data_IF_523277571449
#
_entry.id   IF_523277571449
#
_cell.length_a   1.000
_cell.length_b   1.000
_cell.length_c   1.000
_cell.angle_alpha   90.00
_cell.angle_beta   90.00
_cell.angle_gamma   90.00
#
_symmetry.space_group_name_H-M   'P 1'
#
loop_
_entity.id
_entity.type
_entity.pdbx_description
1 polymer ?
#
# COMPACT_ATOMS: atom_id res chain seq x y z
N UNK A 1 -18.04 -20.61 13.94
CA UNK A 1 -18.22 -19.33 12.38
C UNK A 1 -17.02 -20.04 11.65
N UNK A 2 -16.98 -20.28 10.18
CA UNK A 2 -16.28 -20.76 9.19
C UNK A 2 -14.88 -20.00 8.63
N UNK A 3 -13.78 -20.26 9.14
CA UNK A 3 -12.60 -20.39 8.31
C UNK A 3 -13.05 -19.44 6.82
N UNK A 4 -13.93 -20.47 6.29
CA UNK A 4 -14.44 -20.77 5.32
C UNK A 4 -14.94 -19.02 4.52
N UNK A 5 -15.96 -18.40 5.46
CA UNK A 5 -16.68 -17.01 5.63
C UNK A 5 -14.88 -15.98 5.06
N UNK A 6 -14.05 -16.42 5.67
CA UNK A 6 -12.86 -15.38 5.89
C UNK A 6 -11.92 -15.48 4.51
N UNK A 7 -12.12 -17.00 4.22
CA UNK A 7 -11.17 -17.10 3.04
C UNK A 7 -11.97 -16.29 1.85
N UNK A 8 -13.55 -16.68 1.59
CA UNK A 8 -14.21 -16.29 0.81
C UNK A 8 -14.28 -14.60 0.62
N UNK A 9 -14.56 -14.24 1.85
CA UNK A 9 -14.14 -12.53 2.13
C UNK A 9 -12.48 -12.45 1.35
N UNK A 10 -11.66 -12.55 1.47
CA UNK A 10 -10.54 -12.48 1.54
C UNK A 10 -10.38 -12.17 -0.14
N UNK A 11 -10.85 -13.51 -1.23
CA UNK A 11 -10.43 -13.80 -2.45
C UNK A 11 -11.68 -12.56 -2.69
N UNK A 12 -13.04 -12.53 -2.59
CA UNK A 12 -13.94 -11.07 -2.99
C UNK A 12 -12.85 -10.01 -2.61
N UNK A 13 -11.75 -9.80 -1.95
CA UNK A 13 -11.09 -8.25 -1.56
C UNK A 13 -10.59 -8.55 -2.81
N UNK A 14 -9.80 -9.49 -3.25
CA UNK A 14 -8.99 -9.79 -4.16
C UNK A 14 -9.66 -9.00 -5.52
N UNK A 15 -10.90 -9.94 -5.62
CA UNK A 15 -11.52 -9.32 -6.99
C UNK A 15 -11.75 -7.68 -6.92
N UNK A 16 -11.86 -7.36 -5.64
CA UNK A 16 -12.32 -5.50 -5.62
C UNK A 16 -10.90 -5.08 -6.22
N UNK A 17 -9.61 -5.54 -5.71
CA UNK A 17 -8.18 -5.24 -6.31
C UNK A 17 -8.36 -5.18 -7.66
N UNK A 18 -8.57 -5.99 -8.41
CA UNK A 18 -8.39 -6.47 -9.99
C UNK A 18 -9.59 -5.59 -10.85
N UNK A 19 -10.65 -5.17 -10.13
CA UNK A 19 -12.03 -4.64 -10.65
C UNK A 19 -11.55 -2.84 -10.22
N UNK A 20 -10.38 -2.63 -9.54
CA UNK A 20 -10.25 -1.07 -9.54
C UNK A 20 -11.29 -0.19 -8.58
N UNK A 21 -11.94 -0.83 -7.57
CA UNK A 21 -13.05 -1.28 -6.68
C UNK A 21 -12.37 -0.14 -5.79
N UNK A 22 -11.96 1.10 -5.66
CA UNK A 22 -10.52 1.58 -4.59
C UNK A 22 -11.86 1.79 -3.23
N UNK A 23 -13.01 2.56 -3.39
CA UNK A 23 -13.91 3.03 -2.21
C UNK A 23 -14.03 1.78 -1.64
N UNK A 24 -14.40 0.70 -2.28
CA UNK A 24 -15.09 -0.69 -1.57
C UNK A 24 -13.69 -1.05 -1.08
N UNK A 25 -12.22 -1.34 -1.38
CA UNK A 25 -11.51 -1.66 -0.35
C UNK A 25 -10.71 -0.89 0.40
N UNK A 26 -10.99 -0.01 0.32
CA UNK A 26 -11.06 1.32 1.58
C UNK A 26 -11.69 1.30 2.55
N UNK A 27 -13.05 0.87 2.71
CA UNK A 27 -14.01 0.35 3.71
C UNK A 27 -13.65 -1.49 4.52
N UNK A 28 -12.81 -1.87 3.62
CA UNK A 28 -12.26 -3.48 4.17
C UNK A 28 -10.54 -3.31 4.77
N UNK A 29 -10.29 -2.48 4.84
CA UNK A 29 -9.01 -2.50 5.91
C UNK A 29 -9.23 -1.73 7.17
N UNK A 30 -8.33 -2.33 8.02
CA UNK A 30 -7.89 -3.06 9.05
C UNK A 30 -6.82 -2.66 9.76
N UNK A 31 -6.67 -2.45 11.36
CA UNK A 31 -4.85 -2.41 11.73
C UNK A 31 -4.29 -1.75 11.20
N UNK A 32 -2.70 -1.65 11.03
CA UNK A 32 -2.24 -1.25 10.94
C UNK A 32 -1.94 -0.53 9.59
N UNK A 33 -2.83 -0.93 8.77
CA UNK A 33 -3.24 -0.64 6.87
C UNK A 33 -3.76 0.94 7.79
N UNK A 34 -4.56 1.20 8.07
CA UNK A 34 -5.20 2.42 8.44
C UNK A 34 -4.20 3.46 8.95
N UNK A 35 -3.42 3.03 10.04
CA UNK A 35 -2.40 3.41 10.96
C UNK A 35 -1.42 4.03 9.58
N UNK A 36 -0.92 3.52 8.88
CA UNK A 36 -0.02 3.63 8.15
C UNK A 36 -0.52 4.95 6.72
N UNK A 37 -1.89 4.60 6.80
CA UNK A 37 -2.64 5.38 5.82
C UNK A 37 -2.58 6.62 6.13
N UNK A 38 -2.40 7.10 7.21
CA UNK A 38 -3.12 8.60 7.85
C UNK A 38 -1.60 8.85 7.71
N UNK A 39 -0.64 8.27 8.54
CA UNK A 39 1.03 8.76 8.48
C UNK A 39 1.30 9.11 6.93
N UNK A 40 0.51 8.28 6.03
CA UNK A 40 1.39 8.74 4.35
C UNK A 40 0.59 10.15 4.36
N UNK A 41 -0.51 10.13 4.36
CA UNK A 41 -0.94 11.90 4.25
C UNK A 41 -0.71 12.87 5.15
N UNK A 42 0.39 12.42 6.37
CA UNK A 42 1.18 13.42 6.72
C UNK A 42 2.09 13.52 6.13
N UNK A 43 2.80 12.81 5.66
CA UNK A 43 4.18 12.55 4.83
C UNK A 43 3.63 13.47 3.82
N UNK A 44 2.49 13.25 3.10
CA UNK A 44 2.11 14.10 1.89
C UNK A 44 2.04 15.56 1.99
N UNK A 45 1.93 15.72 3.33
CA UNK A 45 1.74 17.21 3.94
C UNK A 45 3.07 17.52 3.81
N UNK A 46 3.73 17.31 4.71
CA UNK A 46 4.36 17.59 5.60
C UNK A 46 6.36 17.12 5.86
N UNK A 47 5.94 16.19 4.83
CA UNK A 47 7.83 15.88 5.09
C UNK A 47 8.32 16.11 4.10
N UNK A 48 9.70 16.45 4.42
CA UNK A 48 10.84 17.50 3.59
C UNK A 48 11.65 15.63 2.76
N UNK A 49 12.48 16.63 2.42
CA UNK A 49 13.94 15.14 1.48
C UNK A 49 14.05 14.51 2.38
N UNK A 50 14.54 14.48 4.04
CA UNK A 50 14.92 13.88 4.67
C UNK A 50 14.32 13.04 5.47
N UNK A 51 13.24 13.37 5.65
CA UNK A 51 12.18 12.53 5.94
C UNK A 51 11.65 11.50 5.58
N UNK A 52 11.66 12.28 4.00
CA UNK A 52 11.43 10.84 2.93
C UNK A 52 12.49 9.86 2.04
N UNK A 53 13.85 10.00 2.71
CA UNK A 53 14.91 9.58 2.88
C UNK A 53 14.71 8.70 3.38
N UNK A 54 13.79 8.70 4.87
CA UNK A 54 14.11 7.98 5.80
C UNK A 54 12.80 6.91 5.80
N UNK A 55 12.12 6.94 4.90
CA UNK A 55 10.60 5.93 4.50
C UNK A 55 11.42 5.17 3.35
N UNK A 56 10.80 3.97 3.41
CA UNK A 56 10.72 2.81 2.20
C UNK A 56 10.40 3.57 0.91
N UNK A 57 11.00 3.23 -0.11
CA UNK A 57 10.69 3.68 -1.48
C UNK A 57 9.20 3.72 -2.28
N UNK A 58 8.61 2.79 -1.94
CA UNK A 58 7.12 2.60 -2.09
C UNK A 58 6.29 3.62 -1.48
N UNK A 59 6.74 4.28 -0.21
CA UNK A 59 6.28 5.43 0.28
C UNK A 59 6.71 6.59 -0.36
N UNK A 60 7.89 6.47 -0.53
CA UNK A 60 8.69 7.51 -1.08
C UNK A 60 8.12 7.74 -2.55
N UNK A 61 8.21 6.85 -3.38
CA UNK A 61 8.05 7.15 -4.52
C UNK A 61 6.18 7.39 -5.19
N UNK A 62 4.99 7.05 -4.11
CA UNK A 62 4.27 7.71 -3.92
C UNK A 62 3.87 9.19 -3.33
N UNK A 63 4.68 9.55 -2.58
CA UNK A 63 4.67 11.23 -1.74
C UNK A 63 5.24 11.85 -3.15
N UNK A 64 6.50 11.69 -3.69
CA UNK A 64 6.94 11.84 -4.55
C UNK A 64 6.14 12.50 -5.85
N UNK A 65 5.55 11.14 -6.54
CA UNK A 65 4.58 11.77 -7.88
C UNK A 65 3.35 12.16 -7.72
N UNK A 66 2.92 12.42 -6.06
CA UNK A 66 1.34 13.21 -6.09
C UNK A 66 2.24 14.83 -6.00
N UNK A 67 2.85 15.11 -4.88
CA UNK A 67 3.97 16.52 -5.41
C UNK A 67 4.31 17.08 -6.51
N UNK A 68 5.06 16.36 -7.52
CA UNK A 68 5.42 17.08 -8.80
C UNK A 68 5.07 16.87 -9.75
N UNK A 69 3.34 16.62 -9.49
CA UNK A 69 2.68 16.71 -10.77
C UNK A 69 2.21 18.51 -11.07
N UNK A 70 2.34 18.84 -11.56
CA UNK A 70 2.49 20.26 -12.58
C UNK A 70 1.49 21.41 -11.56
N UNK A 71 0.40 20.62 -11.05
CA UNK A 71 -0.58 20.97 -9.63
C UNK A 71 -0.47 19.54 -9.05
N UNK A 72 0.02 19.73 -7.51
CA UNK A 72 0.10 18.50 -6.45
C UNK A 72 -1.33 17.90 -6.16
N UNK A 73 -1.48 17.14 -5.89
CA UNK A 73 -2.81 16.51 -5.90
C UNK A 73 -3.75 16.99 -4.37
N UNK A 74 -5.05 17.05 -4.62
CA UNK A 74 -5.68 17.76 -3.51
C UNK A 74 -5.94 16.43 -2.91
N UNK A 75 -5.53 15.95 -1.63
CA UNK A 75 -5.96 14.85 -0.69
C UNK A 75 -6.68 15.58 0.37
N UNK A 76 -7.01 16.62 0.36
CA UNK A 76 -7.48 17.22 1.94
C UNK A 76 -8.97 16.33 2.18
N UNK A 77 -9.49 15.93 1.55
CA UNK A 77 -10.71 15.47 1.74
C UNK A 77 -10.12 13.46 2.17
N UNK A 78 -9.43 12.81 1.75
CA UNK A 78 -9.25 12.00 1.97
C UNK A 78 -8.84 11.14 2.76
N UNK A 79 -9.96 10.18 3.01
CA UNK A 79 -9.46 9.32 4.82
C UNK A 79 -7.65 8.44 4.86
N UNK A 80 -7.93 7.95 5.46
CA UNK A 80 -6.52 6.83 5.68
C UNK A 80 -6.87 5.29 5.09
N UNK A 81 -8.09 4.77 4.96
CA UNK A 81 -8.16 3.53 4.29
C UNK A 81 -7.53 4.52 2.42
N UNK A 82 -8.27 5.32 2.39
CA UNK A 82 -8.43 5.54 0.54
C UNK A 82 -6.59 5.85 0.34
N UNK A 83 -6.04 6.45 1.30
CA UNK A 83 -4.87 6.95 1.05
C UNK A 83 -4.14 5.45 0.93
N UNK A 84 -4.06 4.63 2.10
CA UNK A 84 -3.68 3.48 2.34
C UNK A 84 -3.62 2.80 0.53
N UNK A 85 -4.95 2.60 0.53
CA UNK A 85 -4.74 1.77 -1.27
C UNK A 85 -3.94 2.97 -2.31
N UNK A 86 -4.42 4.56 -2.17
CA UNK A 86 -3.10 5.05 -3.24
C UNK A 86 -1.95 4.75 -3.10
N UNK A 87 -1.20 4.32 -2.01
CA UNK A 87 0.16 4.03 -1.46
C UNK A 87 0.23 2.71 -2.00
N UNK A 88 -0.41 1.97 -1.49
CA UNK A 88 -0.80 0.11 -1.53
C UNK A 88 -0.29 0.40 -3.25
N UNK A 89 -1.16 1.05 -4.35
CA UNK A 89 -1.63 0.66 -5.87
C UNK A 89 -0.48 1.94 -6.59
N UNK A 90 0.27 2.61 -6.09
CA UNK A 90 1.57 3.64 -6.47
C UNK A 90 2.36 3.03 -7.89
N UNK A 91 2.63 1.80 -7.23
CA UNK A 91 3.10 1.19 -8.57
C UNK A 91 2.54 -0.53 -8.99
N UNK A 92 1.60 -0.34 -10.10
CA UNK A 92 0.92 -1.37 -10.31
C UNK A 92 1.67 -2.25 -10.99
N UNK A 93 2.92 -2.74 -11.41
CA UNK A 93 3.60 -3.65 -11.67
C UNK A 93 3.33 -4.51 -10.56
N UNK A 94 3.80 -4.46 -8.93
CA UNK A 94 3.69 -4.77 -7.78
C UNK A 94 1.95 -5.27 -7.53
N UNK A 95 1.24 -4.99 -8.37
CA UNK A 95 -0.06 -5.54 -8.15
C UNK A 95 -0.58 -7.19 -8.27
N UNK A 96 -0.05 -7.82 -8.78
CA UNK A 96 0.81 -9.04 -9.26
C UNK A 96 0.54 -9.84 -7.74
N UNK A 97 1.31 -9.29 -7.24
CA UNK A 97 1.72 -9.81 -5.39
C UNK A 97 0.18 -9.87 -4.98
N UNK A 98 -0.66 -9.15 -4.97
CA UNK A 98 -1.82 -9.38 -4.20
C UNK A 98 -2.36 -10.26 -4.77
N UNK A 99 -2.37 -10.52 -5.83
CA UNK A 99 -2.95 -11.65 -6.90
C UNK A 99 -2.36 -12.85 -6.23
N UNK A 100 -1.08 -13.16 -6.33
CA UNK A 100 -0.37 -14.15 -5.79
C UNK A 100 -0.53 -14.40 -4.01
N UNK A 101 -1.29 -13.92 -3.34
CA UNK A 101 -1.10 -13.63 -2.34
C UNK A 101 -2.46 -14.90 -1.70
N UNK A 102 -2.05 -15.53 -0.97
CA UNK A 102 -3.40 -16.26 -0.49
C UNK A 102 -3.15 -16.49 1.52
N UNK A 103 -4.61 -16.56 1.60
CA UNK A 103 -4.72 -16.78 2.99
C UNK A 103 -4.60 -18.84 3.41
N UNK A 104 -3.58 -18.87 4.04
CA UNK A 104 -2.77 -20.54 4.36
C UNK A 104 -3.78 -21.09 5.36
N UNK A 105 -3.22 -21.56 6.36
CA UNK A 105 -3.59 -22.40 7.81
C UNK A 105 -4.12 -20.97 8.94
N UNK A 106 -5.06 -21.61 9.74
CA UNK A 106 -5.11 -20.67 11.11
C UNK A 106 -4.10 -20.21 12.11
N UNK A 107 -3.27 -19.16 12.20
CA UNK A 107 -2.27 -19.33 13.02
C UNK A 107 -3.19 -19.11 14.25
N UNK A 108 -3.94 -17.86 15.01
CA UNK A 108 -4.05 -17.58 15.94
C UNK A 108 -5.90 -17.24 15.94
N UNK A 109 -6.59 -18.05 16.81
CA UNK A 109 -7.45 -17.11 17.29
C UNK A 109 -7.63 -16.14 18.18
N UNK A 110 -7.94 -14.84 18.23
CA UNK A 110 -7.93 -13.76 19.49
C UNK A 110 -9.64 -13.28 19.79
N UNK A 111 -10.55 -14.31 19.07
CA UNK A 111 -12.22 -14.40 19.37
C UNK A 111 -12.67 -14.46 18.11
N UNK A 112 -13.84 -14.66 18.41
CA UNK A 112 -15.02 -14.83 17.05
C UNK A 112 -15.12 -13.57 16.19
N UNK A 113 -14.50 -12.24 16.41
CA UNK A 113 -14.79 -11.05 15.38
C UNK A 113 -12.91 -10.91 15.29
N UNK A 114 -11.92 -12.12 15.52
CA UNK A 114 -10.58 -11.95 15.03
C UNK A 114 -9.81 -12.76 14.76
N UNK A 115 -9.32 -13.13 13.53
CA UNK A 115 -8.50 -14.10 13.49
C UNK A 115 -7.54 -13.81 12.89
N UNK A 116 -6.37 -14.10 12.97
CA UNK A 116 -5.21 -14.40 12.26
C UNK A 116 -4.77 -15.71 11.43
N UNK A 117 -4.09 -15.29 9.77
CA UNK A 117 -3.94 -16.06 8.96
C UNK A 117 -2.59 -16.31 8.59
N UNK A 118 -1.79 -17.29 8.71
CA UNK A 118 -0.18 -17.64 7.98
C UNK A 118 -0.73 -17.01 5.99
N UNK A 119 0.40 -16.51 5.49
CA UNK A 119 -0.24 -16.35 4.21
C UNK A 119 0.88 -16.93 3.17
N UNK A 120 0.26 -16.86 2.04
CA UNK A 120 1.01 -17.62 1.28
C UNK A 120 1.72 -17.08 -0.03
N UNK A 121 2.57 -16.95 -0.28
CA UNK A 121 3.19 -16.51 -1.53
C UNK A 121 2.88 -17.54 -2.98
N UNK A 122 2.68 -18.10 -4.08
CA UNK A 122 2.54 -19.05 -4.68
C UNK A 122 2.32 -20.27 -3.96
N UNK A 123 1.52 -20.38 -3.16
CA UNK A 123 1.52 -21.69 -2.06
C UNK A 123 2.56 -21.95 -1.45
N UNK A 124 3.54 -20.92 -1.34
CA UNK A 124 4.65 -21.03 -0.05
C UNK A 124 4.21 -20.21 1.33
N UNK A 125 4.69 -20.11 2.48
CA UNK A 125 4.46 -19.44 3.17
C UNK A 125 5.75 -19.17 3.58
N UNK A 126 5.94 -17.64 3.91
CA UNK A 126 7.23 -17.06 3.66
C UNK A 126 6.85 -16.10 5.62
N UNK A 127 6.38 -16.46 6.00
CA UNK A 127 5.91 -16.15 7.83
C UNK A 127 5.28 -14.64 7.75
N UNK A 128 4.38 -14.38 6.74
CA UNK A 128 3.79 -12.94 6.15
C UNK A 128 2.43 -13.70 7.09
N UNK A 129 1.72 -13.00 8.01
CA UNK A 129 0.29 -13.09 8.24
C UNK A 129 -0.64 -11.86 8.18
N UNK A 130 -2.20 -12.35 7.65
CA UNK A 130 -2.88 -11.43 7.91
C UNK A 130 -3.94 -11.53 9.12
N UNK A 131 -4.20 -10.35 9.85
CA UNK A 131 -5.26 -10.05 10.63
C UNK A 131 -6.59 -10.14 9.49
N UNK A 132 -7.62 -10.70 9.98
CA UNK A 132 -9.24 -10.34 9.57
C UNK A 132 -9.41 -10.33 10.99
N UNK A 133 -10.53 -9.24 10.86
CA UNK A 133 -11.49 -8.48 11.89
C UNK A 133 -12.47 -8.25 11.03
N UNK A 134 -13.55 -8.52 12.44
CA UNK A 134 -15.01 -8.49 11.50
C UNK A 134 -15.69 -7.25 12.18
N UNK A 135 -15.83 -6.36 11.84
CA UNK A 135 -16.80 -4.82 11.71
C UNK A 135 -17.67 -4.43 10.64
N UNK A 136 -18.83 -3.61 11.28
CA UNK A 136 -20.42 -3.69 10.15
C UNK A 136 -20.67 -5.01 9.92
N UNK A 137 -20.72 -6.06 10.40
CA UNK A 137 -21.30 -7.65 9.46
C UNK A 137 -20.48 -8.11 8.29
N UNK A 138 -18.99 -7.65 7.87
CA UNK A 138 -18.03 -7.74 6.83
C UNK A 138 -16.93 -8.37 7.44
N UNK A 139 -15.70 -8.93 6.84
CA UNK A 139 -14.47 -9.13 7.52
C UNK A 139 -14.14 -7.89 6.60
N UNK A 140 -13.00 -7.44 7.70
CA UNK A 140 -11.91 -6.43 7.04
C UNK A 140 -10.62 -7.28 7.26
N UNK A 141 -9.25 -6.54 6.72
CA UNK A 141 -8.38 -7.39 6.77
C UNK A 141 -7.28 -6.38 6.85
N UNK A 142 -6.02 -6.36 7.48
CA UNK A 142 -4.91 -5.90 7.57
C UNK A 142 -3.88 -6.09 6.70
N UNK A 143 -3.59 -5.09 5.66
CA UNK A 143 -2.47 -5.50 4.12
C UNK A 143 -1.14 -5.04 4.54
N UNK A 144 -0.64 -4.42 5.62
CA UNK A 144 0.56 -4.13 6.11
C UNK A 144 1.69 -5.26 5.70
N UNK A 145 1.75 -6.43 6.18
CA UNK A 145 2.47 -7.28 5.03
C UNK A 145 2.78 -7.19 4.06
N UNK A 146 2.11 -7.23 3.08
CA UNK A 146 1.69 -7.41 2.16
C UNK A 146 2.49 -5.80 1.50
N UNK A 147 2.20 -5.21 2.25
CA UNK A 147 2.50 -3.76 1.56
C UNK A 147 4.00 -3.52 1.77
N UNK A 148 4.55 -4.26 3.19
CA UNK A 148 6.18 -4.30 3.35
C UNK A 148 6.62 -5.20 2.43
N UNK A 149 6.19 -6.38 1.80
CA UNK A 149 6.96 -6.99 0.95
C UNK A 149 7.00 -6.44 -0.88
N UNK A 150 6.03 -5.24 -0.98
CA UNK A 150 5.98 -4.64 -2.14
C UNK A 150 6.84 -4.04 -2.13
N UNK A 151 7.33 -2.93 -0.78
CA UNK A 151 7.99 -2.00 -0.75
C UNK A 151 9.75 -2.75 -0.57
N UNK A 152 9.84 -3.91 0.10
CA UNK A 152 10.95 -4.68 -0.16
C UNK A 152 11.41 -4.96 -1.65
N UNK A 153 10.48 -5.69 -2.83
CA UNK A 153 10.79 -5.81 -3.71
C UNK A 153 10.64 -4.31 -4.46
N UNK A 154 10.15 -3.15 -4.46
CA UNK A 154 10.36 -2.51 -5.06
C UNK A 154 12.09 -1.41 -4.55
N UNK A 155 12.55 -1.36 -3.81
CA UNK A 155 13.63 -1.51 -3.12
C UNK A 155 15.24 -2.59 -3.96
N UNK A 156 14.36 -3.43 -3.97
CA UNK A 156 14.95 -4.63 -4.46
C UNK A 156 15.52 -4.74 -6.23
N UNK A 157 14.35 -4.06 -6.97
CA UNK A 157 14.16 -3.70 -8.42
C UNK A 157 14.90 -2.36 -8.28
N UNK A 158 14.73 -1.26 -7.38
CA UNK A 158 15.84 -0.31 -8.03
C UNK A 158 16.78 -0.21 -7.60
N UNK A 159 17.39 -0.92 -6.66
CA UNK A 159 18.64 -1.57 -6.56
C UNK A 159 19.91 -2.01 -7.23
N UNK A 160 18.86 -2.90 -8.09
CA UNK A 160 19.52 -3.49 -9.26
C UNK A 160 19.77 -2.93 -10.29
N UNK A 161 18.44 -2.27 -10.77
CA UNK A 161 18.02 -1.89 -12.40
C UNK A 161 18.62 -0.21 -12.11
N UNK A 162 18.90 0.41 -11.13
CA UNK A 162 19.10 1.68 -11.07
C UNK A 162 20.39 2.01 -10.70
N UNK A 163 20.43 1.00 -9.47
CA UNK A 163 21.49 1.76 -8.25
C UNK A 163 21.36 2.39 -6.89
N UNK A 164 20.13 3.37 -7.33
CA UNK A 164 20.07 4.44 -6.28
C UNK A 164 18.05 4.89 -6.45
N UNK A 165 17.58 5.49 -5.48
CA UNK A 165 16.20 6.07 -5.95
C UNK A 165 16.02 7.11 -6.93
N UNK A 166 17.04 8.47 -7.02
CA UNK A 166 17.04 9.04 -7.95
C UNK A 166 17.16 8.82 -9.11
N UNK A 167 17.99 8.06 -9.51
CA UNK A 167 17.72 7.13 -11.11
C UNK A 167 16.92 6.66 -11.19
N UNK A 168 15.89 6.43 -10.73
CA UNK A 168 14.94 5.51 -10.81
C UNK A 168 13.74 5.79 -11.06
N UNK A 169 13.94 7.27 -9.54
CA UNK A 169 12.83 8.01 -10.20
C UNK A 169 12.76 9.25 -12.06
N UNK A 170 14.26 9.74 -12.02
CA UNK A 170 14.38 10.11 -13.60
C UNK A 170 13.79 9.47 -14.75
N UNK A 171 14.12 7.85 -14.57
CA UNK A 171 13.76 7.04 -15.58
C UNK A 171 12.66 6.89 -15.74
N UNK A 172 11.89 6.71 -14.58
CA UNK A 172 10.28 6.80 -14.77
C UNK A 172 9.77 7.73 -15.43
N UNK A 173 10.30 8.85 -14.94
CA UNK A 173 9.74 9.97 -15.42
C UNK A 173 9.71 10.35 -16.87
N UNK A 174 10.86 9.71 -17.35
CA UNK A 174 11.24 9.83 -18.95
C UNK A 174 10.69 8.98 -19.72
N UNK A 175 10.33 7.81 -18.98
CA UNK A 175 9.84 6.88 -19.84
C UNK A 175 7.82 6.99 -20.20
N UNK A 176 7.14 7.95 -19.29
CA UNK A 176 6.11 8.04 -19.17
C UNK A 176 5.57 9.65 -19.24
N UNK A 177 6.67 9.93 -19.87
CA UNK A 177 6.47 11.75 -20.16
C UNK A 177 6.08 12.57 -19.34
N UNK A 178 6.38 12.65 -18.72
CA UNK A 178 5.47 13.45 -17.37
C UNK A 178 6.05 14.78 -17.13
N UNK A 179 5.01 15.60 -17.29
CA UNK A 179 5.40 16.94 -16.96
C UNK A 179 5.50 17.08 -15.64
N UNK A 180 6.71 17.17 -15.06
CA UNK A 180 7.03 16.63 -13.38
C UNK A 180 7.89 18.18 -12.95
N UNK A 181 7.56 18.62 -11.84
CA UNK A 181 8.14 19.66 -10.79
C UNK A 181 9.12 19.13 -9.82
N UNK A 182 10.18 18.74 -10.11
CA UNK A 182 11.33 17.32 -9.33
C UNK A 182 11.43 18.85 -7.84
N UNK A 183 11.75 19.89 -8.16
CA UNK A 183 12.07 20.98 -6.35
C UNK A 183 11.04 20.90 -6.24
N UNK A 184 9.43 20.68 -6.02
CA UNK A 184 8.34 20.38 -5.80
C UNK A 184 8.17 19.01 -4.86
N UNK A 185 8.66 18.19 -5.44
CA UNK A 185 8.63 16.83 -5.05
C UNK A 185 8.60 16.44 -4.12
N UNK A 186 9.94 17.22 -3.70
CA UNK A 186 11.08 16.91 -2.43
C UNK A 186 10.44 17.73 -1.34
N UNK A 187 9.57 18.57 -1.83
CA UNK A 187 9.43 19.86 -0.51
C UNK A 187 7.91 19.62 0.23
N UNK A 188 7.74 20.02 1.31
CA UNK A 188 6.65 20.18 1.90
C UNK A 188 5.15 21.43 0.85
N UNK A 189 4.34 20.68 1.20
CA UNK A 189 3.19 21.66 0.61
C UNK A 189 3.12 22.93 1.03
N UNK A 190 3.01 23.93 0.28
CA UNK A 190 2.77 25.00 0.66
C UNK A 190 1.36 25.28 1.81
N UNK A 191 1.50 25.79 2.82
CA UNK A 191 0.53 25.69 4.08
C UNK A 191 -0.15 24.77 4.47
N UNK A 192 0.84 23.72 4.60
CA UNK A 192 0.57 22.22 5.54
C UNK A 192 1.18 22.81 7.08
#
# INVERSE_FOLDING_TARGET
MSREAVHAAFASLKADFRDERFPVIAGRLAGEALVWGGQLLTLFAAADRDALDAVDALTRFWVVRYRGMPEPADLSGAGAGAAFVLGFTAFPYLDVMMEAWELGELAEEHGPDRLSFHCLFDGEDQGARVTAERAGGSWRFDLMELYRDKAKALETFIQMEFGDFDSFLDHYLAEHDLSFDMEQAWRPLSGA
#
